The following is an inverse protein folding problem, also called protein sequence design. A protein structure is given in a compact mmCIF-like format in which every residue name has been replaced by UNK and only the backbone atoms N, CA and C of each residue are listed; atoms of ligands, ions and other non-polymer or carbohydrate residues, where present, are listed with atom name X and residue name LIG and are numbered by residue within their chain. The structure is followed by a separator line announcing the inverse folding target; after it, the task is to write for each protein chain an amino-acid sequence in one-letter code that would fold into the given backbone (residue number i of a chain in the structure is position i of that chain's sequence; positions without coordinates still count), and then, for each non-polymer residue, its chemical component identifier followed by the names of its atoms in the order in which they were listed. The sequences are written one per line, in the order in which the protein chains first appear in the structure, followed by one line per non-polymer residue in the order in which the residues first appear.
data_IF_710969407771
#
_entry.id   IF_710969407771
#
_cell.length_a   1.000
_cell.length_b   1.000
_cell.length_c   1.000
_cell.angle_alpha   90.00
_cell.angle_beta   90.00
_cell.angle_gamma   90.00
#
_symmetry.space_group_name_H-M   'P 1'
#
loop_
_entity.id
_entity.type
_entity.pdbx_description
1 polymer ?
#
# COMPACT_ATOMS: atom_id res chain seq x y z
N UNK A 1 -13.93 7.52 6.08
CA UNK A 1 -14.62 6.12 6.12
C UNK A 1 -13.90 5.20 5.25
N UNK A 2 -13.04 4.48 5.25
CA UNK A 2 -12.70 3.44 3.85
C UNK A 2 -14.26 2.50 3.88
N UNK A 3 -14.53 1.58 2.98
CA UNK A 3 -15.49 0.32 2.32
C UNK A 3 -14.50 -0.20 1.88
N UNK A 4 -15.48 -1.74 2.15
CA UNK A 4 -14.66 -2.98 1.41
C UNK A 4 -15.52 -3.25 0.19
N UNK A 5 -14.94 -4.30 -0.61
CA UNK A 5 -15.56 -4.01 -1.88
C UNK A 5 -17.10 -4.91 -1.64
N UNK A 6 -17.39 -5.78 -0.23
CA UNK A 6 -18.42 -5.85 -0.13
C UNK A 6 -19.65 -4.72 0.28
N UNK A 7 -19.41 -3.46 0.87
CA UNK A 7 -20.04 -2.77 1.47
C UNK A 7 -20.43 -1.48 0.48
N UNK A 8 -19.35 -1.54 -0.55
CA UNK A 8 -19.19 -0.92 -1.67
C UNK A 8 -20.28 -1.34 -2.91
N UNK A 9 -20.22 -2.52 -3.01
CA UNK A 9 -21.24 -3.29 -3.76
C UNK A 9 -22.84 -2.97 -3.30
N UNK A 10 -22.83 -2.65 -2.38
CA UNK A 10 -24.10 -2.33 -1.37
C UNK A 10 -24.92 -0.85 -1.83
N UNK A 11 -23.35 0.28 -2.48
CA UNK A 11 -23.53 1.32 -2.35
C UNK A 11 -23.65 2.62 -1.44
N UNK A 12 -22.09 1.75 -0.67
CA UNK A 12 -21.57 2.51 0.65
C UNK A 12 -20.14 2.79 -0.32
N UNK A 13 -19.65 4.12 -0.24
CA UNK A 13 -18.61 5.12 -0.84
C UNK A 13 -17.61 5.12 0.30
N UNK A 14 -17.02 5.21 0.26
CA UNK A 14 -15.56 5.72 1.21
C UNK A 14 -16.16 7.30 1.32
N UNK A 15 -15.62 8.00 2.72
CA UNK A 15 -16.02 9.03 3.02
C UNK A 15 -17.82 9.60 3.28
N UNK A 16 -17.93 8.35 3.24
CA UNK A 16 -19.78 8.54 3.59
C UNK A 16 -19.67 9.19 5.36
N UNK A 17 -20.31 9.83 5.93
CA UNK A 17 -21.11 9.30 7.22
C UNK A 17 -21.20 8.12 7.96
N UNK A 18 -21.69 7.40 8.66
CA UNK A 18 -21.70 6.76 9.40
C UNK A 18 -23.42 6.93 9.57
N UNK A 19 -24.14 7.23 9.64
CA UNK A 19 -25.78 7.43 9.62
C UNK A 19 -26.17 7.24 8.13
N UNK A 20 -25.30 7.88 7.24
CA UNK A 20 -26.22 7.63 5.77
C UNK A 20 -25.46 6.40 5.32
N UNK A 21 -24.13 5.76 5.35
CA UNK A 21 -24.30 4.27 5.41
C UNK A 21 -24.77 3.42 6.02
N UNK A 22 -25.23 3.35 7.15
CA UNK A 22 -26.53 2.76 7.58
C UNK A 22 -27.88 2.77 7.39
N UNK A 23 -28.01 3.69 6.47
CA UNK A 23 -29.25 3.85 5.92
C UNK A 23 -29.32 3.22 4.57
N UNK A 24 -28.06 3.55 4.26
CA UNK A 24 -27.76 2.69 2.98
C UNK A 24 -27.97 1.02 2.69
N UNK A 25 -27.59 0.29 3.76
CA UNK A 25 -27.24 -1.23 4.37
C UNK A 25 -26.80 -1.22 5.75
N UNK A 26 -28.14 -1.03 6.21
CA UNK A 26 -28.73 -1.30 7.97
C UNK A 26 -27.89 -2.17 8.46
N UNK A 27 -27.14 -3.52 7.81
CA UNK A 27 -26.35 -4.54 8.21
C UNK A 27 -25.40 -4.30 7.99
N UNK A 28 -24.45 -3.26 7.98
CA UNK A 28 -23.67 -2.96 8.09
C UNK A 28 -22.04 -2.80 9.04
N UNK A 29 -21.27 -3.78 9.17
CA UNK A 29 -20.52 -4.05 9.88
C UNK A 29 -19.73 -2.51 10.43
N UNK A 30 -19.75 -1.53 11.75
CA UNK A 30 -19.00 -0.76 11.55
C UNK A 30 -17.74 -0.87 12.51
N UNK A 31 -16.31 -0.97 12.17
CA UNK A 31 -14.79 -1.26 12.24
C UNK A 31 -14.54 0.38 13.03
N UNK A 32 -14.21 0.79 14.46
CA UNK A 32 -13.99 2.00 14.61
C UNK A 32 -12.21 2.21 14.24
N UNK A 33 -11.86 3.26 13.65
CA UNK A 33 -10.31 3.05 12.98
C UNK A 33 -9.44 2.98 14.64
N UNK A 34 -8.56 2.48 14.32
CA UNK A 34 -7.62 1.83 15.39
C UNK A 34 -6.05 2.22 14.91
N UNK A 35 -5.68 3.80 14.82
CA UNK A 35 -4.14 4.12 14.29
C UNK A 35 -3.45 3.90 14.64
N UNK A 36 -2.73 3.36 16.02
CA UNK A 36 -1.76 2.64 16.74
C UNK A 36 -2.07 1.97 16.42
N UNK A 37 -2.69 1.01 16.20
CA UNK A 37 -2.06 -0.42 15.62
C UNK A 37 -2.24 -0.25 14.44
N UNK A 38 -2.80 0.50 13.17
CA UNK A 38 -2.10 0.44 11.69
C UNK A 38 -0.89 1.14 11.27
N UNK A 39 -0.30 1.92 12.82
CA UNK A 39 0.73 2.68 12.56
C UNK A 39 2.01 1.68 13.21
N UNK A 40 1.70 0.33 13.65
CA UNK A 40 2.58 -0.84 14.12
C UNK A 40 2.78 -1.86 13.10
N UNK A 41 1.53 -1.80 12.75
CA UNK A 41 1.21 -3.14 11.33
C UNK A 41 2.40 -2.80 10.21
N UNK A 42 2.28 -1.43 10.17
CA UNK A 42 3.20 -0.11 9.15
C UNK A 42 4.71 -0.21 9.56
N UNK A 43 5.13 -0.17 10.47
CA UNK A 43 6.34 -0.25 11.02
C UNK A 43 6.96 -2.41 10.94
N UNK A 44 6.34 -3.14 11.63
CA UNK A 44 6.03 -4.46 11.07
C UNK A 44 6.49 -4.82 9.68
N UNK A 45 5.77 -3.85 8.73
CA UNK A 45 6.15 -4.10 7.28
C UNK A 45 7.28 -3.56 7.05
N UNK A 46 7.94 -1.92 7.27
CA UNK A 46 8.77 -1.91 6.98
C UNK A 46 10.24 -2.36 7.56
N UNK A 47 9.83 -3.46 8.84
CA UNK A 47 10.88 -4.24 9.25
C UNK A 47 11.37 -5.92 8.59
N UNK A 48 9.76 -6.31 7.62
CA UNK A 48 10.07 -7.55 6.94
C UNK A 48 11.10 -7.16 5.83
N UNK A 49 10.60 -5.65 5.03
CA UNK A 49 11.30 -5.16 4.20
C UNK A 49 12.38 -4.86 4.24
N UNK A 50 13.36 -4.98 5.39
CA UNK A 50 14.57 -4.76 5.33
C UNK A 50 15.23 -5.88 4.95
N UNK A 51 14.67 -6.77 4.82
CA UNK A 51 15.05 -8.02 3.78
C UNK A 51 15.87 -7.82 2.33
N UNK A 52 15.38 -6.56 1.35
CA UNK A 52 15.23 -6.14 0.58
C UNK A 52 16.49 -4.61 0.62
N UNK A 53 16.38 -4.42 1.32
CA UNK A 53 17.41 -3.50 1.56
C UNK A 53 17.15 -2.39 2.88
N UNK A 54 18.76 -1.82 3.29
CA UNK A 54 18.64 -1.58 4.64
C UNK A 54 18.41 0.13 4.45
N UNK A 55 18.04 0.60 3.75
CA UNK A 55 17.66 1.91 3.38
C UNK A 55 16.32 2.11 3.27
N UNK A 56 14.98 1.86 4.05
CA UNK A 56 13.76 2.36 4.29
C UNK A 56 13.03 3.44 5.01
N UNK A 57 12.14 4.16 4.88
CA UNK A 57 11.66 5.05 5.38
C UNK A 57 10.29 5.15 5.40
N UNK A 58 9.29 5.28 6.46
CA UNK A 58 8.26 5.08 6.98
C UNK A 58 7.11 6.35 6.32
N UNK A 59 6.24 6.33 5.44
CA UNK A 59 5.50 7.38 5.06
C UNK A 59 4.37 7.18 5.40
N UNK A 60 3.64 7.13 6.40
CA UNK A 60 2.50 6.98 7.37
C UNK A 60 1.33 7.66 6.22
N UNK A 61 0.27 7.34 6.46
CA UNK A 61 -0.55 6.20 7.42
C UNK A 61 -0.13 4.87 6.91
N UNK A 62 0.00 4.83 5.52
CA UNK A 62 -0.04 3.51 4.24
C UNK A 62 0.65 3.41 3.61
N UNK A 63 2.01 3.40 3.40
CA UNK A 63 3.03 3.34 3.02
C UNK A 63 4.33 3.63 3.66
N UNK A 64 5.77 2.89 2.77
CA UNK A 64 7.13 2.50 3.10
C UNK A 64 7.60 2.82 2.15
N UNK A 65 8.70 3.51 2.33
CA UNK A 65 9.64 4.02 0.97
C UNK A 65 10.99 3.06 0.77
N UNK A 66 11.31 2.31 -0.31
CA UNK A 66 12.50 1.43 -0.24
C UNK A 66 13.44 1.99 -1.41
N UNK A 67 14.73 2.30 -0.65
CA UNK A 67 15.99 2.63 -2.01
C UNK A 67 16.29 1.29 -2.22
N UNK A 68 16.60 0.91 -3.23
CA UNK A 68 16.45 -0.31 -3.38
C UNK A 68 17.68 -0.73 -4.78
N UNK A 69 18.14 0.73 -5.19
CA UNK A 69 19.37 0.54 -6.32
C UNK A 69 20.23 -0.14 -5.87
N UNK A 70 21.13 0.49 -4.56
CA UNK A 70 22.18 -0.46 -4.39
C UNK A 70 22.12 -1.93 -4.06
N UNK A 71 20.87 -2.68 -4.10
CA UNK A 71 20.79 -3.58 -3.36
C UNK A 71 19.93 -4.51 -4.91
N UNK A 72 20.13 -4.14 -5.58
CA UNK A 72 18.96 -4.71 -7.58
C UNK A 72 19.93 -5.65 -7.91
N UNK A 73 21.28 -5.71 -7.75
CA UNK A 73 21.89 -7.00 -8.18
C UNK A 73 21.67 -8.17 -7.21
N UNK A 74 21.61 -8.15 -6.38
CA UNK A 74 21.41 -9.07 -5.07
C UNK A 74 20.06 -9.81 -5.47
N UNK A 75 19.16 -9.26 -5.93
CA UNK A 75 18.18 -9.97 -6.63
C UNK A 75 18.35 -9.94 -8.28
N UNK A 76 18.90 -9.89 -8.63
CA UNK A 76 18.87 -10.10 -10.11
C UNK A 76 17.60 -8.88 -10.94
N UNK A 77 17.94 -7.81 -10.19
CA UNK A 77 17.31 -6.70 -11.05
C UNK A 77 15.76 -5.95 -10.35
N UNK A 78 15.12 -4.96 -11.38
CA UNK A 78 13.73 -4.56 -10.64
C UNK A 78 12.72 -5.09 -10.22
N UNK A 79 12.69 -6.18 -11.71
CA UNK A 79 11.47 -7.02 -11.94
C UNK A 79 11.23 -7.71 -10.70
N UNK A 80 12.60 -8.94 -10.56
CA UNK A 80 12.49 -9.90 -9.94
C UNK A 80 12.39 -9.67 -8.11
N UNK A 81 12.85 -8.37 -8.00
CA UNK A 81 12.50 -7.73 -6.89
C UNK A 81 11.21 -7.69 -6.47
N UNK A 82 10.77 -6.62 -7.27
CA UNK A 82 9.14 -6.05 -7.38
C UNK A 82 8.09 -7.58 -7.23
N UNK A 83 8.51 -8.37 -7.91
CA UNK A 83 7.82 -9.91 -7.52
C UNK A 83 7.99 -10.40 -6.40
N UNK A 84 9.11 -10.64 -6.01
CA UNK A 84 9.61 -10.74 -4.99
C UNK A 84 8.84 -10.19 -3.34
N UNK A 85 8.99 -9.01 -3.71
CA UNK A 85 8.14 -7.38 -2.63
C UNK A 85 6.49 -8.04 -2.21
N UNK A 86 6.19 -8.49 -3.89
CA UNK A 86 4.68 -8.76 -3.97
C UNK A 86 3.65 -9.78 -3.79
N UNK A 87 4.61 -10.50 -3.93
CA UNK A 87 4.34 -11.96 -3.17
C UNK A 87 4.38 -12.03 -1.52
N UNK A 88 5.39 -11.66 -0.98
CA UNK A 88 5.69 -11.55 0.27
C UNK A 88 4.74 -10.64 0.88
N UNK A 89 4.37 -9.60 0.56
CA UNK A 89 3.26 -8.87 0.42
C UNK A 89 1.58 -9.55 0.91
N UNK A 90 1.39 -10.16 -0.13
CA UNK A 90 0.35 -11.03 -0.15
C UNK A 90 0.72 -12.13 1.00
N UNK A 91 1.66 -12.72 1.22
CA UNK A 91 2.10 -14.28 2.29
C UNK A 91 1.89 -13.14 3.86
N UNK A 92 1.87 -12.07 3.97
CA UNK A 92 1.54 -11.48 5.06
C UNK A 92 0.05 -10.85 5.23
N UNK A 93 -0.63 -11.43 4.15
CA UNK A 93 -1.81 -10.73 4.38
C UNK A 93 -2.55 -9.28 4.16
N UNK A 94 -1.54 -8.87 3.20
CA UNK A 94 -2.01 -7.27 3.07
C UNK A 94 -2.18 -7.49 1.19
N UNK A 95 -2.73 -6.39 0.67
CA UNK A 95 -2.77 -6.08 -0.50
C UNK A 95 -1.67 -4.43 -0.94
N UNK A 96 -0.72 -4.46 -1.61
CA UNK A 96 -0.31 -3.03 -1.67
C UNK A 96 0.03 -2.58 -3.11
N UNK A 97 -0.09 -1.25 -3.62
CA UNK A 97 0.59 -1.03 -4.68
C UNK A 97 2.29 -0.20 -4.88
N UNK A 98 2.19 -1.14 -5.62
CA UNK A 98 4.19 -0.68 -5.75
C UNK A 98 4.47 0.23 -7.07
N UNK A 99 5.45 1.32 -6.76
CA UNK A 99 5.37 1.98 -7.70
C UNK A 99 6.96 2.30 -7.75
N UNK A 100 7.70 2.54 -8.62
CA UNK A 100 9.13 2.96 -8.59
C UNK A 100 9.35 4.39 -9.26
N UNK A 101 10.28 5.62 -8.72
CA UNK A 101 10.65 6.38 -9.49
C UNK A 101 12.32 6.63 -8.93
N UNK A 102 12.95 7.50 -9.77
CA UNK A 102 13.76 8.02 -9.47
C UNK A 102 14.04 9.04 -7.95
N UNK A 103 12.69 9.14 -7.42
CA UNK A 103 12.84 10.25 -6.17
C UNK A 103 11.66 9.55 -5.50
N UNK A 104 12.05 9.33 -4.11
CA UNK A 104 10.69 8.72 -3.04
C UNK A 104 9.36 9.70 -3.10
N UNK A 105 9.46 11.29 -3.26
CA UNK A 105 8.18 11.52 -3.83
C UNK A 105 7.33 11.11 -5.04
N UNK A 106 8.08 11.16 -6.31
CA UNK A 106 7.56 10.63 -7.39
C UNK A 106 6.97 9.42 -7.61
N UNK A 107 7.70 8.86 -6.31
CA UNK A 107 6.92 6.97 -6.34
C UNK A 107 5.99 6.92 -5.32
N UNK A 108 6.48 7.53 -4.58
CA UNK A 108 4.96 7.65 -3.85
C UNK A 108 3.73 8.26 -4.26
N UNK A 109 3.79 9.43 -5.48
CA UNK A 109 2.85 9.83 -6.39
C UNK A 109 2.43 8.87 -6.99
N UNK A 110 2.78 8.12 -7.87
CA UNK A 110 2.78 7.36 -8.66
C UNK A 110 2.18 5.34 -8.09
N UNK A 111 2.37 5.87 -6.82
CA UNK A 111 2.12 4.47 -5.54
C UNK A 111 0.59 4.71 -5.17
N UNK A 112 -0.14 5.83 -5.46
CA UNK A 112 -0.91 6.38 -4.66
C UNK A 112 -1.91 7.02 -6.09
N UNK A 113 -1.72 7.45 -7.31
CA UNK A 113 -2.91 7.81 -8.65
C UNK A 113 -2.19 7.15 -9.56
N UNK A 114 -1.19 7.01 -9.89
CA UNK A 114 -0.66 6.07 -11.29
C UNK A 114 -1.49 4.84 -11.46
N UNK A 115 -1.57 4.32 -12.74
CA UNK A 115 -2.55 3.34 -12.88
C UNK A 115 -1.48 2.13 -13.08
N UNK A 116 -1.92 1.28 -12.57
CA UNK A 116 -1.16 -0.11 -12.82
C UNK A 116 -0.03 -0.21 -13.79
N UNK A 117 -0.76 0.56 -15.19
CA UNK A 117 0.15 0.55 -16.37
C UNK A 117 1.57 1.17 -16.56
N UNK A 118 1.79 2.13 -15.20
CA UNK A 118 3.02 3.09 -14.78
C UNK A 118 3.60 2.55 -14.29
N UNK A 119 3.76 1.27 -14.12
CA UNK A 119 5.09 0.72 -13.29
C UNK A 119 6.35 0.38 -14.32
N UNK A 120 7.14 1.58 -14.53
CA UNK A 120 8.01 0.71 -14.91
C UNK A 120 8.65 2.17 -16.19
N UNK A 121 7.35 3.03 -16.48
CA UNK A 121 7.64 3.99 -17.42
C UNK A 121 8.59 4.86 -17.10
N UNK A 122 9.69 5.70 -17.98
CA UNK A 122 10.59 6.67 -17.42
C UNK A 122 9.59 7.74 -17.65
N UNK A 123 9.53 8.27 -16.20
CA UNK A 123 9.14 10.02 -16.33
C UNK A 123 10.04 10.65 -17.56
N UNK A 124 9.25 10.88 -18.82
CA UNK A 124 10.00 11.92 -19.58
C UNK A 124 10.32 12.98 -19.20
#
# INVERSE_FOLDING_TARGET
MAADPAAMARGVEPGLGRASALAIAPALCLVDRQPILEHAELIDIATWAGRFTPAISLDPPHAILLEVETCLRLFGGLVPLGQQITQGIEDLGFHAHLAIAQTPLAARWLARFGSADDVGAPLA
#
